data_IF_826704256428
#
_entry.id   IF_826704256428
#
_cell.length_a   1.000
_cell.length_b   1.000
_cell.length_c   1.000
_cell.angle_alpha   90.00
_cell.angle_beta   90.00
_cell.angle_gamma   90.00
#
_symmetry.space_group_name_H-M   'P 1'
#
loop_
_entity.id
_entity.type
_entity.pdbx_description
1 polymer ?
#
# COMPACT_ATOMS: atom_id res chain seq x y z
N UNK A 1 23.72 -27.12 -19.51
CA UNK A 1 22.98 -26.48 -19.22
C UNK A 1 23.51 -26.54 -17.13
N UNK A 2 23.71 -25.23 -16.86
CA UNK A 2 23.76 -24.91 -15.11
C UNK A 2 23.22 -24.15 -14.60
N UNK A 3 22.86 -24.70 -13.44
CA UNK A 3 21.84 -24.43 -12.05
C UNK A 3 22.68 -22.83 -11.46
N UNK A 4 21.85 -22.35 -12.05
CA UNK A 4 22.03 -20.82 -10.36
C UNK A 4 21.12 -21.36 -9.13
N UNK A 5 21.86 -21.45 -8.07
CA UNK A 5 21.04 -21.49 -6.26
C UNK A 5 21.81 -20.20 -6.01
N UNK A 6 21.00 -19.37 -5.02
CA UNK A 6 21.47 -18.49 -4.11
C UNK A 6 20.98 -18.91 -2.65
N UNK A 7 21.83 -19.18 -1.58
CA UNK A 7 21.21 -19.32 -0.65
C UNK A 7 22.26 -18.02 0.59
N UNK A 8 21.67 -17.83 1.33
CA UNK A 8 21.89 -16.98 2.48
C UNK A 8 23.61 -16.78 2.93
N UNK A 9 24.22 -17.82 2.78
CA UNK A 9 25.72 -17.76 2.40
C UNK A 9 26.61 -17.89 1.68
N UNK A 10 25.68 -18.03 0.39
CA UNK A 10 26.66 -17.57 -1.19
C UNK A 10 26.04 -18.31 -2.10
N UNK A 11 26.30 -17.58 -3.27
CA UNK A 11 25.81 -18.33 -4.25
C UNK A 11 26.65 -19.32 -5.03
N UNK A 12 26.28 -20.72 -5.98
CA UNK A 12 26.80 -21.54 -6.29
C UNK A 12 26.14 -22.05 -7.45
N UNK A 13 26.89 -22.54 -8.56
CA UNK A 13 27.05 -22.82 -9.71
C UNK A 13 26.90 -24.42 -10.10
N UNK A 14 25.82 -24.98 -9.78
CA UNK A 14 25.38 -26.77 -10.50
C UNK A 14 25.55 -27.40 -12.10
N UNK A 15 26.14 -28.16 -11.95
CA UNK A 15 25.91 -28.82 -13.51
C UNK A 15 25.00 -29.35 -13.54
N UNK A 16 24.67 -29.90 -12.29
CA UNK A 16 22.96 -31.26 -12.24
C UNK A 16 23.69 -32.19 -11.11
N UNK A 17 25.17 -32.03 -11.19
CA UNK A 17 25.64 -33.86 -10.23
C UNK A 17 26.69 -32.76 -8.94
N UNK A 18 27.56 -31.86 -9.10
CA UNK A 18 27.98 -31.41 -8.42
C UNK A 18 28.37 -30.12 -8.55
N UNK A 19 28.92 -28.89 -7.48
CA UNK A 19 28.97 -27.71 -7.71
C UNK A 19 30.28 -27.38 -8.50
N UNK A 20 29.97 -26.59 -9.54
CA UNK A 20 30.87 -26.22 -10.60
C UNK A 20 31.90 -25.08 -10.16
N UNK A 21 31.32 -24.36 -9.26
CA UNK A 21 31.97 -22.86 -8.66
C UNK A 21 30.72 -22.29 -7.87
N UNK A 22 31.27 -21.68 -6.63
CA UNK A 22 30.74 -21.11 -5.57
C UNK A 22 31.52 -19.47 -5.30
N UNK A 23 30.46 -18.80 -4.75
CA UNK A 23 30.75 -17.47 -4.42
C UNK A 23 30.58 -17.34 -2.82
N UNK A 24 30.97 -17.71 -1.91
CA UNK A 24 30.70 -17.12 -0.43
C UNK A 24 30.68 -15.86 -0.36
N UNK A 25 29.70 -15.43 0.74
CA UNK A 25 29.40 -14.28 1.03
C UNK A 25 30.52 -14.16 2.33
N UNK A 26 30.62 -12.29 2.49
CA UNK A 26 31.32 -12.66 3.82
C UNK A 26 30.71 -12.81 4.56
N UNK A 27 31.33 -13.19 5.98
CA UNK A 27 31.37 -14.11 6.87
C UNK A 27 30.99 -12.59 8.00
N UNK A 28 31.34 -11.37 7.95
CA UNK A 28 30.77 -9.95 8.38
C UNK A 28 29.06 -9.61 8.68
N UNK A 29 28.38 -9.74 9.52
CA UNK A 29 27.33 -9.82 10.21
C UNK A 29 26.50 -8.45 8.80
N UNK A 30 26.95 -7.48 8.90
CA UNK A 30 26.50 -6.11 8.28
C UNK A 30 26.67 -6.46 6.91
N UNK A 31 27.92 -6.97 6.05
CA UNK A 31 27.78 -7.37 4.88
C UNK A 31 26.83 -8.32 4.28
N UNK A 32 26.18 -9.47 5.67
CA UNK A 32 25.19 -10.13 5.19
C UNK A 32 23.60 -9.75 5.63
N UNK A 33 23.80 -8.57 6.00
CA UNK A 33 22.64 -8.19 6.47
C UNK A 33 21.97 -7.23 4.91
N UNK A 34 23.24 -6.78 4.33
CA UNK A 34 23.12 -6.25 3.51
C UNK A 34 22.27 -6.80 2.10
N UNK A 35 23.45 -7.35 1.70
CA UNK A 35 22.80 -9.05 0.96
C UNK A 35 21.30 -9.50 0.95
N UNK A 36 21.69 -9.84 2.16
CA UNK A 36 20.06 -10.75 2.62
C UNK A 36 18.57 -9.80 1.91
N UNK A 37 19.20 -7.97 2.10
CA UNK A 37 18.22 -6.94 2.61
C UNK A 37 18.30 -7.10 0.73
N UNK A 38 18.69 -7.10 -0.37
CA UNK A 38 19.24 -7.09 -1.92
C UNK A 38 18.33 -8.33 -2.18
N UNK A 39 18.12 -9.13 -1.87
CA UNK A 39 18.05 -10.63 -2.43
C UNK A 39 16.15 -10.09 -2.07
N UNK A 40 15.73 -9.77 -0.63
CA UNK A 40 14.20 -10.15 -0.57
C UNK A 40 13.88 -8.74 -1.34
N UNK A 41 14.23 -7.55 -1.65
CA UNK A 41 14.12 -6.28 -2.32
C UNK A 41 14.11 -6.69 -3.98
N UNK A 42 14.14 -7.91 -4.22
CA UNK A 42 14.31 -8.82 -6.02
C UNK A 42 15.35 -8.10 -6.72
N UNK A 43 16.53 -7.49 -5.77
CA UNK A 43 17.16 -6.47 -6.89
C UNK A 43 18.86 -8.37 -6.93
N UNK A 44 19.38 -8.20 -8.32
CA UNK A 44 20.48 -9.06 -8.38
C UNK A 44 21.55 -8.75 -7.81
N UNK A 45 22.31 -9.60 -7.02
CA UNK A 45 23.86 -9.39 -6.36
C UNK A 45 24.86 -9.43 -7.46
N UNK A 46 25.70 -8.85 -7.06
CA UNK A 46 27.01 -8.63 -8.52
C UNK A 46 27.65 -10.37 -8.21
N UNK A 47 27.96 -11.08 -6.79
CA UNK A 47 28.46 -12.28 -6.99
C UNK A 47 27.72 -13.48 -7.81
N UNK A 48 26.17 -12.95 -7.84
CA UNK A 48 25.11 -13.49 -8.97
C UNK A 48 25.92 -13.36 -10.52
N UNK A 49 25.98 -11.91 -10.75
CA UNK A 49 26.45 -12.02 -12.41
C UNK A 49 27.91 -12.39 -12.32
N UNK A 50 28.42 -11.93 -11.73
CA UNK A 50 30.62 -12.87 -11.96
C UNK A 50 30.24 -14.48 -11.76
N UNK A 51 29.07 -14.74 -11.14
CA UNK A 51 28.80 -16.75 -11.29
C UNK A 51 28.75 -16.71 -12.59
N UNK A 52 27.82 -15.85 -13.47
CA UNK A 52 27.34 -16.38 -14.89
C UNK A 52 28.40 -15.75 -15.55
N UNK A 53 29.25 -15.08 -15.50
CA UNK A 53 30.23 -14.47 -16.41
C UNK A 53 30.79 -15.21 -17.61
N UNK A 54 30.56 -15.40 -18.66
CA UNK A 54 30.55 -16.27 -19.68
C UNK A 54 29.95 -17.09 -20.27
N UNK A 55 28.75 -17.76 -19.39
CA UNK A 55 27.92 -18.33 -19.70
C UNK A 55 26.79 -18.12 -20.49
N UNK A 56 26.41 -18.95 -21.45
CA UNK A 56 25.23 -18.60 -22.45
C UNK A 56 23.84 -19.68 -21.24
N UNK A 57 24.15 -20.74 -20.86
CA UNK A 57 23.05 -21.88 -20.88
C UNK A 57 23.27 -22.04 -18.95
N UNK A 58 22.67 -21.04 -18.74
CA UNK A 58 22.41 -21.03 -17.14
C UNK A 58 20.59 -20.83 -16.74
N UNK A 59 20.39 -21.45 -15.86
CA UNK A 59 19.27 -21.93 -15.56
C UNK A 59 18.97 -21.12 -13.56
N UNK A 60 17.63 -20.98 -13.32
CA UNK A 60 17.73 -20.44 -11.85
C UNK A 60 15.68 -20.78 -11.71
N UNK A 61 15.91 -20.79 -10.34
CA UNK A 61 14.88 -21.26 -9.72
C UNK A 61 13.93 -19.96 -8.70
N UNK A 62 14.93 -19.01 -9.06
CA UNK A 62 14.50 -17.53 -8.19
C UNK A 62 14.01 -16.53 -9.41
N UNK A 63 12.87 -16.11 -8.95
CA UNK A 63 12.24 -15.53 -10.06
C UNK A 63 13.26 -13.88 -10.33
N UNK A 64 13.43 -13.87 -9.09
CA UNK A 64 14.24 -12.51 -9.26
C UNK A 64 15.36 -12.48 -10.45
N UNK A 65 16.07 -13.55 -10.75
CA UNK A 65 16.78 -13.65 -11.84
C UNK A 65 16.81 -14.03 -12.94
N UNK A 66 15.26 -13.91 -13.06
CA UNK A 66 14.84 -14.05 -14.56
C UNK A 66 14.98 -13.19 -15.66
N UNK A 67 16.23 -12.37 -15.28
CA UNK A 67 16.63 -10.95 -16.00
C UNK A 67 18.16 -11.23 -16.77
N UNK A 68 18.68 -12.47 -15.88
CA UNK A 68 20.05 -12.83 -16.16
C UNK A 68 20.44 -14.35 -16.71
N UNK A 69 19.23 -14.71 -16.16
CA UNK A 69 18.95 -16.67 -16.06
C UNK A 69 18.14 -17.17 -16.59
N UNK A 70 17.79 -18.43 -17.46
CA UNK A 70 16.89 -18.99 -17.65
C UNK A 70 15.73 -19.27 -16.24
N UNK A 71 14.60 -18.48 -16.02
CA UNK A 71 13.57 -19.38 -14.86
C UNK A 71 13.58 -20.52 -15.20
N UNK A 72 12.95 -21.51 -14.38
CA UNK A 72 12.71 -23.02 -14.52
C UNK A 72 11.93 -23.24 -13.06
N UNK A 73 10.54 -23.07 -13.00
CA UNK A 73 10.33 -23.19 -11.85
C UNK A 73 9.76 -24.92 -11.28
N UNK A 74 10.00 -24.98 -10.34
CA UNK A 74 9.85 -26.82 -9.97
C UNK A 74 10.45 -28.13 -10.53
N UNK A 75 11.78 -27.44 -11.49
CA UNK A 75 12.68 -28.89 -12.13
C UNK A 75 13.31 -29.62 -10.83
N UNK A 76 12.89 -31.15 -11.06
CA UNK A 76 14.12 -31.97 -10.25
C UNK A 76 15.16 -31.51 -9.10
N UNK A 77 15.75 -31.27 -10.24
CA UNK A 77 17.33 -30.34 -9.60
C UNK A 77 17.88 -29.75 -8.96
N UNK A 78 16.98 -28.94 -8.89
CA UNK A 78 16.86 -27.88 -7.42
C UNK A 78 16.55 -28.58 -5.99
N UNK A 79 15.72 -29.85 -6.03
CA UNK A 79 15.49 -30.40 -5.04
C UNK A 79 16.45 -31.22 -4.09
N UNK A 80 16.98 -31.87 -5.55
CA UNK A 80 18.09 -32.71 -5.18
C UNK A 80 19.92 -31.90 -4.80
N UNK A 81 19.91 -30.21 -5.14
CA UNK A 81 21.12 -29.78 -4.81
C UNK A 81 20.49 -29.47 -3.39
N UNK A 82 21.44 -30.50 -2.34
CA UNK A 82 21.51 -30.25 -0.78
C UNK A 82 22.76 -29.33 -0.48
N UNK A 83 22.91 -27.75 0.07
CA UNK A 83 23.81 -27.06 0.23
C UNK A 83 23.77 -27.04 1.81
N UNK A 84 24.77 -27.49 2.39
CA UNK A 84 25.30 -27.67 3.53
C UNK A 84 26.07 -26.18 4.49
N UNK A 85 25.22 -25.30 5.14
CA UNK A 85 25.91 -23.78 5.69
C UNK A 85 27.86 -24.26 6.16
N UNK A 86 27.50 -25.79 7.09
CA UNK A 86 28.36 -25.63 7.99
C UNK A 86 29.42 -26.31 6.78
N UNK A 87 29.67 -27.06 5.65
CA UNK A 87 30.37 -27.14 4.94
C UNK A 87 31.37 -26.07 4.19
N UNK A 88 30.55 -24.88 4.25
CA UNK A 88 31.32 -23.35 4.16
C UNK A 88 31.94 -22.67 4.70
N UNK A 89 31.77 -23.08 6.18
CA UNK A 89 32.08 -22.69 7.40
C UNK A 89 30.75 -21.73 8.19
N UNK A 90 29.99 -21.62 7.83
CA UNK A 90 28.86 -20.88 8.10
C UNK A 90 27.63 -21.40 9.29
N UNK A 91 27.90 -20.95 10.46
CA UNK A 91 27.44 -21.67 11.52
C UNK A 91 25.90 -21.29 12.03
N UNK A 92 24.48 -21.84 12.27
CA UNK A 92 23.56 -21.50 12.93
C UNK A 92 23.91 -20.49 13.08
N UNK A 93 24.63 -20.21 14.49
CA UNK A 93 24.96 -19.16 15.30
C UNK A 93 24.23 -17.74 14.42
N UNK A 94 25.57 -17.07 13.66
CA UNK A 94 25.74 -16.60 12.53
C UNK A 94 24.13 -15.97 11.66
N UNK A 95 23.64 -17.27 11.41
CA UNK A 95 22.08 -16.96 11.30
C UNK A 95 21.48 -16.38 11.85
N UNK A 96 21.07 -16.65 13.17
CA UNK A 96 20.51 -16.42 14.48
C UNK A 96 20.84 -14.79 14.40
N UNK A 97 22.05 -14.20 14.40
CA UNK A 97 22.73 -13.28 14.99
C UNK A 97 21.80 -12.21 13.48
N UNK A 98 22.26 -12.52 12.03
CA UNK A 98 21.60 -11.61 11.24
C UNK A 98 20.33 -11.73 10.74
N UNK A 99 19.50 -12.70 11.28
CA UNK A 99 18.17 -12.84 10.90
C UNK A 99 17.04 -11.62 11.47
N UNK A 100 17.42 -11.50 12.95
CA UNK A 100 16.79 -10.32 13.84
C UNK A 100 17.39 -8.88 13.10
N UNK A 101 18.16 -8.98 12.78
CA UNK A 101 18.80 -7.39 12.31
C UNK A 101 18.58 -7.31 10.89
N UNK A 102 18.12 -7.98 9.93
CA UNK A 102 17.40 -8.12 8.45
C UNK A 102 15.42 -7.69 9.17
N UNK A 103 15.41 -8.79 9.69
CA UNK A 103 13.89 -8.42 10.06
C UNK A 103 13.63 -6.56 10.42
N UNK A 104 14.45 -6.28 11.89
CA UNK A 104 14.35 -5.42 11.90
C UNK A 104 14.65 -3.82 10.92
N UNK A 105 15.88 -4.14 10.02
CA UNK A 105 15.86 -2.93 9.02
C UNK A 105 14.95 -2.97 7.96
N UNK A 106 14.09 -4.22 7.76
CA UNK A 106 12.98 -4.45 6.74
C UNK A 106 11.20 -3.83 7.49
N UNK A 107 11.55 -3.73 8.64
CA UNK A 107 10.26 -3.33 9.50
C UNK A 107 10.89 -2.21 9.51
N UNK A 108 11.72 -1.36 10.14
CA UNK A 108 12.04 0.21 9.85
C UNK A 108 11.71 0.89 8.93
N UNK A 109 12.41 0.03 7.68
CA UNK A 109 11.64 0.96 6.35
C UNK A 109 10.10 0.79 5.95
N UNK A 110 10.00 -0.24 6.46
CA UNK A 110 8.11 -0.77 6.25
C UNK A 110 7.64 0.52 6.74
N UNK A 111 7.84 0.83 8.23
CA UNK A 111 7.33 2.12 8.65
C UNK A 111 7.93 3.54 8.21
N UNK A 112 8.32 3.82 7.73
CA UNK A 112 8.84 4.60 7.04
C UNK A 112 8.17 4.85 5.98
N UNK A 113 6.92 4.19 5.36
CA UNK A 113 5.76 4.63 4.22
C UNK A 113 5.65 6.09 4.25
N UNK A 114 5.41 6.73 3.50
CA UNK A 114 4.83 7.69 3.75
C UNK A 114 3.28 7.63 3.88
N UNK A 115 2.58 6.51 3.59
CA UNK A 115 1.06 6.80 3.35
C UNK A 115 0.71 5.96 4.76
N UNK A 116 1.78 5.61 5.40
CA UNK A 116 1.14 5.16 6.78
C UNK A 116 0.77 6.30 7.79
N UNK A 117 1.75 7.30 7.44
CA UNK A 117 1.55 8.74 7.89
C UNK A 117 0.14 9.40 7.41
N UNK A 118 -0.14 8.90 6.52
CA UNK A 118 -1.41 9.58 5.73
C UNK A 118 -2.45 9.17 6.46
N UNK A 119 -2.89 7.49 6.69
CA UNK A 119 -3.33 6.94 7.13
C UNK A 119 -3.61 6.93 9.23
N UNK A 120 -2.55 7.68 9.17
CA UNK A 120 -2.81 8.07 11.20
C UNK A 120 -3.30 9.12 10.94
N UNK A 121 -3.09 10.44 10.22
CA UNK A 121 -3.72 11.70 10.38
C UNK A 121 -5.08 11.37 9.95
N UNK A 122 -5.47 10.94 8.31
CA UNK A 122 -7.31 10.65 8.47
C UNK A 122 -7.92 10.21 9.62
N UNK A 123 -7.57 9.04 9.84
CA UNK A 123 -7.75 8.45 11.28
C UNK A 123 -7.68 9.61 12.70
N UNK A 124 -7.27 10.12 12.43
CA UNK A 124 -7.14 11.17 13.77
C UNK A 124 -8.41 12.04 13.41
N UNK A 125 -8.09 12.74 12.11
CA UNK A 125 -8.59 13.76 11.93
C UNK A 125 -10.23 13.34 12.06
N UNK A 126 -10.54 12.03 11.47
CA UNK A 126 -11.98 11.46 11.65
C UNK A 126 -12.43 11.69 13.24
N UNK A 127 -11.77 10.60 14.16
CA UNK A 127 -11.77 10.85 15.76
C UNK A 127 -11.93 12.25 16.03
N UNK A 128 -11.10 12.95 16.05
CA UNK A 128 -11.06 14.66 16.53
C UNK A 128 -12.63 15.06 15.81
N UNK A 129 -13.01 15.13 14.50
CA UNK A 129 -14.50 15.16 13.66
C UNK A 129 -15.71 14.81 14.97
N UNK A 130 -15.80 13.75 15.19
CA UNK A 130 -16.46 12.79 16.10
C UNK A 130 -16.29 13.77 17.64
N UNK A 131 -15.47 14.07 18.25
CA UNK A 131 -15.10 14.81 19.58
C UNK A 131 -15.53 15.87 18.82
N UNK A 132 -15.43 16.73 17.94
CA UNK A 132 -15.90 18.30 17.65
C UNK A 132 -17.65 18.32 17.54
N UNK A 133 -17.98 17.14 16.99
CA UNK A 133 -19.34 16.90 16.75
C UNK A 133 -20.25 16.95 18.56
N UNK A 134 -19.73 16.09 18.98
CA UNK A 134 -20.06 16.11 20.28
C UNK A 134 -20.01 16.86 21.32
N UNK A 135 -19.13 17.37 21.44
CA UNK A 135 -18.90 19.10 22.02
C UNK A 135 -19.16 19.67 22.05
N UNK A 136 -19.97 20.02 20.53
CA UNK A 136 -20.75 20.87 20.05
C UNK A 136 -22.53 20.71 20.65
N UNK A 137 -22.72 19.28 20.37
CA UNK A 137 -23.93 19.00 21.15
C UNK A 137 -24.12 19.16 22.78
N UNK A 138 -23.10 18.60 23.46
CA UNK A 138 -23.30 19.88 24.94
C UNK A 138 -22.91 20.88 25.39
N UNK A 139 -22.54 21.87 24.55
CA UNK A 139 -22.16 23.15 24.39
C UNK A 139 -23.38 23.68 24.18
N UNK A 140 -24.33 22.97 23.44
CA UNK A 140 -26.00 23.77 22.85
C UNK A 140 -26.68 23.36 23.83
N UNK A 141 -26.87 22.10 24.22
CA UNK A 141 -27.71 22.05 25.57
C UNK A 141 -26.85 22.71 26.69
N UNK A 142 -26.01 22.51 27.23
CA UNK A 142 -25.62 23.25 28.57
C UNK A 142 -26.41 25.01 27.81
N UNK A 143 -25.68 25.46 26.87
CA UNK A 143 -25.94 26.79 27.03
C UNK A 143 -27.89 26.90 26.92
N UNK A 144 -28.54 25.61 26.62
CA UNK A 144 -29.94 25.81 26.87
C UNK A 144 -30.59 26.11 28.13
N UNK A 145 -29.55 25.82 28.78
CA UNK A 145 -29.89 25.80 30.66
C UNK A 145 -30.26 27.27 30.86
N UNK A 146 -31.56 27.67 31.92
CA UNK A 146 -31.93 29.10 32.29
C UNK A 146 -30.66 29.97 33.02
N UNK A 147 -29.71 29.03 33.55
CA UNK A 147 -28.58 29.52 33.90
C UNK A 147 -27.36 28.20 33.70
N UNK A 148 -26.85 28.73 32.58
CA UNK A 148 -25.14 27.56 32.39
C UNK A 148 -24.04 28.13 33.40
N UNK A 149 -23.40 27.11 33.78
CA UNK A 149 -22.34 27.29 34.82
C UNK A 149 -20.96 27.96 33.96
N UNK A 150 -20.00 28.69 34.42
CA UNK A 150 -19.05 29.31 33.95
C UNK A 150 -18.23 27.97 33.31
N UNK A 151 -18.03 26.42 34.00
CA UNK A 151 -17.33 25.74 33.35
C UNK A 151 -18.13 25.40 31.75
N UNK A 152 -18.75 26.01 31.29
CA UNK A 152 -18.81 25.66 29.93
C UNK A 152 -18.32 26.91 28.76
N UNK A 153 -17.49 27.24 29.60
CA UNK A 153 -16.52 27.99 28.80
C UNK A 153 -15.04 26.96 28.53
N UNK A 154 -15.25 26.45 29.31
CA UNK A 154 -13.06 25.40 29.30
C UNK A 154 -13.30 24.78 28.41
N UNK A 155 -15.00 24.00 28.37
CA UNK A 155 -16.01 23.38 26.89
C UNK A 155 -15.73 23.48 25.58
N UNK A 156 -16.15 24.93 25.42
CA UNK A 156 -15.87 25.49 24.60
C UNK A 156 -14.57 25.84 23.82
N UNK A 157 -13.69 26.47 25.18
CA UNK A 157 -12.43 26.92 24.27
C UNK A 157 -11.66 25.44 23.81
N UNK A 158 -11.95 24.33 24.39
CA UNK A 158 -11.29 22.71 24.20
C UNK A 158 -12.19 22.31 22.70
N UNK A 159 -13.22 22.40 22.55
CA UNK A 159 -13.77 22.64 21.57
C UNK A 159 -13.29 23.10 20.14
N UNK A 160 -12.77 24.46 20.16
CA UNK A 160 -11.96 25.68 19.74
C UNK A 160 -10.81 25.07 19.32
N UNK A 161 -10.18 24.59 20.21
CA UNK A 161 -8.51 23.94 20.14
C UNK A 161 -8.67 22.98 19.17
N UNK A 162 -9.76 21.50 19.05
CA UNK A 162 -10.23 20.45 18.26
C UNK A 162 -10.02 21.20 17.16
N UNK A 163 -10.99 22.10 16.81
CA UNK A 163 -11.49 22.53 15.64
C UNK A 163 -10.35 23.04 14.54
N UNK A 164 -9.00 23.77 15.41
CA UNK A 164 -7.74 24.04 14.68
C UNK A 164 -7.17 22.95 14.58
N UNK A 165 -7.12 22.44 15.20
CA UNK A 165 -6.48 21.40 15.39
C UNK A 165 -7.00 20.58 13.84
N UNK A 166 -7.73 20.34 13.48
CA UNK A 166 -8.89 19.61 12.28
C UNK A 166 -8.08 20.27 11.52
N UNK A 167 -8.02 22.01 11.08
CA UNK A 167 -7.73 22.61 10.10
C UNK A 167 -6.68 22.07 9.67
N UNK A 168 -5.49 22.44 10.37
CA UNK A 168 -3.98 22.21 10.51
C UNK A 168 -3.85 20.58 9.84
N UNK A 169 -4.57 19.28 10.33
CA UNK A 169 -4.61 18.16 10.30
C UNK A 169 -4.95 18.31 8.31
N UNK A 170 -5.95 19.01 8.24
CA UNK A 170 -6.40 18.89 6.58
C UNK A 170 -5.80 19.53 5.47
N UNK A 171 -4.89 20.18 6.11
CA UNK A 171 -3.97 20.94 5.20
C UNK A 171 -2.72 19.71 5.06
N UNK A 172 -2.54 19.63 6.17
CA UNK A 172 -1.30 18.15 6.24
C UNK A 172 -1.52 17.38 5.61
N UNK A 173 -2.68 16.73 5.18
CA UNK A 173 -3.28 15.42 4.80
C UNK A 173 -3.52 16.65 3.10
N UNK A 174 -3.31 17.25 3.12
CA UNK A 174 -3.71 17.71 1.69
C UNK A 174 -2.47 17.85 0.98
N UNK A 175 -1.33 18.40 1.74
CA UNK A 175 -0.41 18.28 0.98
C UNK A 175 0.73 16.97 0.93
N UNK A 176 0.40 15.93 2.07
CA UNK A 176 0.96 14.76 1.61
C UNK A 176 0.31 14.06 0.58
N UNK A 177 -0.84 14.05 0.51
CA UNK A 177 -1.41 13.28 -0.63
C UNK A 177 -0.66 14.27 -2.19
N UNK A 178 -0.96 15.08 -2.16
CA UNK A 178 -0.47 15.59 -3.53
C UNK A 178 1.25 15.06 -3.69
N UNK A 179 1.96 14.94 -2.44
CA UNK A 179 3.18 14.42 -2.97
C UNK A 179 3.05 12.82 -2.58
N UNK A 180 2.39 11.88 -1.76
CA UNK A 180 2.42 10.53 -1.92
C UNK A 180 1.51 10.07 -3.29
N UNK A 181 0.43 10.57 -3.84
CA UNK A 181 -0.72 10.08 -4.59
C UNK A 181 -1.39 11.33 -5.57
N UNK A 182 -0.42 11.94 -6.40
CA UNK A 182 -0.94 13.24 -6.97
C UNK A 182 -2.56 12.72 -7.76
N UNK A 183 -2.20 11.30 -8.40
CA UNK A 183 -2.95 11.23 -9.44
C UNK A 183 -4.42 10.68 -8.47
N UNK A 184 -4.36 10.37 -7.67
CA UNK A 184 -5.64 9.72 -7.09
C UNK A 184 -6.05 10.71 -6.57
N UNK A 185 -5.44 12.17 -5.84
CA UNK A 185 -5.82 13.30 -5.21
C UNK A 185 -6.32 13.92 -6.61
N UNK A 186 -6.41 14.19 -7.55
CA UNK A 186 -6.90 14.75 -8.80
C UNK A 186 -8.44 14.10 -9.17
N UNK A 187 -8.40 12.66 -9.24
CA UNK A 187 -9.48 11.97 -8.94
C UNK A 187 -10.58 12.18 -7.81
N UNK A 188 -10.36 12.03 -6.60
CA UNK A 188 -11.04 11.72 -5.43
C UNK A 188 -11.05 12.60 -4.86
N UNK A 189 -9.98 13.93 -4.89
CA UNK A 189 -9.46 15.03 -3.53
C UNK A 189 -8.85 13.99 -2.39
N UNK A 190 -7.93 14.83 -2.25
CA UNK A 190 -7.07 14.53 -0.99
C UNK A 190 -7.74 14.08 0.54
N UNK A 191 -8.64 14.18 0.96
CA UNK A 191 -9.38 13.33 1.80
C UNK A 191 -10.07 12.25 1.65
N UNK A 192 -10.72 12.06 0.49
CA UNK A 192 -11.76 11.21 0.10
C UNK A 192 -10.73 9.95 -0.82
N UNK A 193 -9.37 10.51 -0.82
CA UNK A 193 -8.37 9.81 -0.92
C UNK A 193 -7.54 8.86 -0.35
N UNK A 194 -7.24 9.75 0.47
CA UNK A 194 -6.46 9.48 1.89
C UNK A 194 -7.46 8.07 2.42
N UNK A 195 -8.66 8.61 3.04
CA UNK A 195 -9.88 7.74 3.27
C UNK A 195 -9.78 6.14 2.59
N UNK A 196 -9.74 6.18 1.07
CA UNK A 196 -9.33 5.20 0.40
C UNK A 196 -8.08 4.20 0.63
N UNK A 197 -7.03 5.26 0.64
CA UNK A 197 -5.35 4.46 0.96
C UNK A 197 -5.62 3.90 3.08
N UNK A 198 -6.32 4.30 3.72
CA UNK A 198 -6.73 3.96 4.84
C UNK A 198 -7.50 2.38 4.85
N UNK A 199 -8.60 2.77 4.23
CA UNK A 199 -9.74 1.73 4.11
C UNK A 199 -8.93 0.27 3.09
N UNK A 200 -8.16 0.42 2.25
CA UNK A 200 -7.45 -0.34 1.99
C UNK A 200 -6.31 -1.18 2.43
N UNK A 201 -5.59 -0.16 4.00
CA UNK A 201 -4.45 -0.90 4.43
C UNK A 201 -3.29 -0.05 4.05
N UNK A 202 -3.26 0.64 2.95
CA UNK A 202 -1.64 0.75 2.45
C UNK A 202 -2.01 1.61 0.40
N UNK A 203 -1.43 2.41 0.16
CA UNK A 203 -1.71 2.72 -1.31
C UNK A 203 -1.21 1.65 -2.22
N UNK A 204 -0.18 0.96 -2.10
CA UNK A 204 0.08 -0.68 -2.75
C UNK A 204 -1.27 -1.86 -3.22
N UNK A 205 -1.65 -1.56 -1.84
CA UNK A 205 -2.85 -2.71 -1.51
C UNK A 205 -4.34 -1.86 -2.23
N UNK A 206 -4.11 -0.74 -2.29
CA UNK A 206 -5.41 0.17 -3.24
C UNK A 206 -4.83 -0.21 -4.55
N UNK A 207 -3.92 -0.12 -4.86
CA UNK A 207 -3.38 -0.25 -6.41
C UNK A 207 -4.05 -1.22 -7.04
N UNK A 208 -3.66 -2.69 -5.79
CA UNK A 208 -3.72 -3.84 -6.84
C UNK A 208 -5.44 -4.20 -6.23
N UNK A 209 -6.27 -3.36 -5.96
CA UNK A 209 -7.93 -3.70 -5.26
C UNK A 209 -8.10 -3.54 -7.15
N UNK A 210 -9.64 -4.86 -7.29
CA UNK A 210 -10.25 -4.10 -8.55
C UNK A 210 -11.01 -2.83 -8.20
N UNK A 211 -11.52 -2.01 -9.25
CA UNK A 211 -12.35 -1.21 -8.87
C UNK A 211 -14.04 -1.58 -8.98
N UNK A 212 -14.67 -2.80 -8.84
CA UNK A 212 -15.71 -3.14 -8.27
C UNK A 212 -15.73 -3.13 -6.37
N UNK A 213 -14.26 -3.57 -6.01
CA UNK A 213 -14.12 -3.69 -4.75
C UNK A 213 -13.82 -2.19 -4.20
N UNK A 214 -13.26 -1.36 -4.88
CA UNK A 214 -12.93 -0.02 -4.54
C UNK A 214 -15.08 1.10 -4.67
N UNK A 215 -15.49 0.65 -5.23
CA UNK A 215 -16.77 1.35 -5.45
C UNK A 215 -17.61 1.36 -4.13
N UNK A 216 -17.44 -0.02 -3.82
CA UNK A 216 -18.35 -0.43 -2.42
C UNK A 216 -17.56 -0.64 -1.13
N UNK A 217 -16.00 -0.33 -1.19
CA UNK A 217 -15.29 0.00 0.23
C UNK A 217 -15.94 1.15 1.03
N UNK A 218 -15.92 0.82 2.43
CA UNK A 218 -16.47 0.95 3.59
C UNK A 218 -18.30 1.40 3.66
N UNK A 219 -18.62 -0.09 2.69
CA UNK A 219 -20.24 -0.81 2.73
C UNK A 219 -20.22 -2.21 3.41
N UNK A 220 -19.24 -2.70 3.83
CA UNK A 220 -18.58 -3.90 4.02
C UNK A 220 -20.18 -4.44 4.73
N UNK A 221 -20.59 -3.70 5.69
CA UNK A 221 -21.86 -4.47 6.76
C UNK A 221 -22.95 -4.19 5.56
N UNK A 222 -23.19 -3.77 4.70
CA UNK A 222 -24.41 -3.62 3.94
C UNK A 222 -24.05 -4.65 2.86
N UNK A 223 -22.78 -4.90 2.11
CA UNK A 223 -22.58 -5.67 1.25
C UNK A 223 -22.53 -7.42 2.03
N UNK A 224 -22.54 -7.56 3.23
CA UNK A 224 -22.26 -8.52 3.74
C UNK A 224 -23.33 -9.08 4.23
N UNK A 225 -24.42 -8.25 4.74
CA UNK A 225 -26.09 -8.77 5.05
C UNK A 225 -26.73 -9.05 3.45
N UNK A 226 -26.11 -8.43 2.34
CA UNK A 226 -26.80 -8.90 1.04
C UNK A 226 -26.52 -9.84 0.89
N UNK A 227 -24.88 -10.80 1.10
CA UNK A 227 -24.42 -11.58 0.79
C UNK A 227 -24.76 -13.17 1.60
N UNK A 228 -25.68 -12.35 3.07
CA UNK A 228 -26.40 -13.69 3.35
C UNK A 228 -28.08 -13.11 3.01
N UNK A 229 -28.25 -12.88 2.20
CA UNK A 229 -29.61 -12.85 1.27
C UNK A 229 -30.55 -11.95 2.02
N UNK A 230 -30.22 -10.85 2.72
CA UNK A 230 -30.85 -9.65 3.04
C UNK A 230 -30.49 -8.23 2.82
N UNK A 231 -31.94 -8.32 1.61
CA UNK A 231 -31.65 -6.57 1.00
C UNK A 231 -31.03 -6.62 -0.34
N UNK A 232 -30.60 -5.51 -0.67
CA UNK A 232 -29.98 -5.01 -1.66
C UNK A 232 -28.38 -5.02 -2.10
N UNK A 233 -27.79 -5.32 -3.00
CA UNK A 233 -26.41 -4.94 -3.18
C UNK A 233 -26.08 -3.59 -2.88
N UNK A 234 -25.19 -2.52 -2.06
CA UNK A 234 -24.72 -1.52 -2.44
C UNK A 234 -23.76 -1.46 -3.33
N UNK A 235 -24.74 -0.03 -3.78
CA UNK A 235 -23.98 0.91 -5.15
C UNK A 235 -23.29 1.68 -4.48
N UNK A 236 -22.48 2.05 -4.00
CA UNK A 236 -21.39 2.50 -3.32
C UNK A 236 -21.04 2.78 -1.81
N UNK A 237 -19.55 2.69 -1.76
CA UNK A 237 -19.10 2.79 -0.67
C UNK A 237 -18.90 4.16 -0.35
N UNK A 238 -17.36 4.44 0.57
CA UNK A 238 -16.98 5.95 0.68
C UNK A 238 -16.63 6.79 -0.61
N UNK A 239 -17.43 6.45 -1.28
CA UNK A 239 -16.93 7.12 -2.53
C UNK A 239 -18.14 8.18 -2.18
N UNK A 240 -19.25 7.62 -2.14
CA UNK A 240 -20.51 8.51 -1.77
C UNK A 240 -20.28 9.42 -1.86
N UNK A 241 -19.36 10.06 -0.65
CA UNK A 241 -18.79 11.72 -0.20
C UNK A 241 -17.97 12.86 -1.43
N UNK A 242 -17.29 11.79 -2.51
CA UNK A 242 -17.47 12.49 -3.86
C UNK A 242 -18.36 13.96 -4.10
N UNK A 243 -17.79 14.92 -4.09
CA UNK A 243 -18.27 15.92 -4.60
C UNK A 243 -19.30 15.81 -5.94
N UNK A 244 -19.13 15.32 -6.81
CA UNK A 244 -19.97 14.50 -8.31
C UNK A 244 -21.11 13.74 -7.62
N UNK A 245 -21.04 13.26 -6.53
CA UNK A 245 -22.11 12.54 -6.28
C UNK A 245 -23.48 13.42 -5.71
N UNK A 246 -22.71 14.48 -5.39
CA UNK A 246 -24.12 15.38 -4.49
C UNK A 246 -24.55 15.97 -6.24
N UNK A 247 -23.94 16.12 -6.80
CA UNK A 247 -24.40 17.21 -8.14
C UNK A 247 -25.58 15.63 -9.26
N UNK A 248 -25.50 14.74 -8.55
CA UNK A 248 -26.13 13.45 -9.72
C UNK A 248 -27.68 13.10 -9.00
N UNK A 249 -28.72 12.74 -9.75
CA UNK A 249 -29.76 12.13 -9.51
C UNK A 249 -29.69 10.89 -8.58
N UNK A 250 -30.47 10.40 -7.93
CA UNK A 250 -31.03 8.84 -7.11
C UNK A 250 -30.32 7.67 -8.20
N UNK A 251 -31.10 7.59 -9.48
CA UNK A 251 -31.40 6.83 -10.29
C UNK A 251 -29.33 6.67 -11.14
N UNK A 252 -28.88 7.89 -10.88
CA UNK A 252 -27.13 8.36 -11.64
C UNK A 252 -26.64 7.91 -10.87
N UNK A 253 -26.51 7.91 -9.39
CA UNK A 253 -25.52 7.25 -8.41
C UNK A 253 -24.64 6.30 -8.70
N UNK A 254 -25.08 4.99 -9.13
CA UNK A 254 -24.41 3.63 -9.16
C UNK A 254 -23.43 3.87 -10.99
N UNK A 255 -24.09 4.52 -11.58
CA UNK A 255 -22.96 4.48 -12.97
C UNK A 255 -22.20 5.56 -12.34
N UNK A 256 -22.18 6.91 -12.07
CA UNK A 256 -21.24 7.63 -11.59
C UNK A 256 -20.07 7.11 -10.12
N UNK A 257 -20.59 6.16 -9.28
CA UNK A 257 -19.64 5.68 -8.23
C UNK A 257 -19.02 4.66 -9.57
N UNK A 258 -19.25 3.41 -10.46
CA UNK A 258 -18.79 3.17 -11.04
C UNK A 258 -17.82 4.02 -12.01
N UNK A 259 -17.73 5.04 -12.23
CA UNK A 259 -17.03 5.66 -13.14
C UNK A 259 -15.70 6.20 -12.22
N UNK A 260 -16.31 6.87 -11.30
CA UNK A 260 -15.34 7.43 -9.83
C UNK A 260 -14.45 6.14 -9.65
N UNK A 261 -14.86 5.20 -9.25
CA UNK A 261 -13.81 3.83 -9.01
C UNK A 261 -13.05 3.24 -9.38
N UNK A 262 -13.86 3.56 -11.07
CA UNK A 262 -12.11 3.00 -12.03
C UNK A 262 -11.42 3.98 -12.45
N UNK A 263 -11.50 5.35 -12.20
CA UNK A 263 -10.61 6.14 -12.29
C UNK A 263 -9.42 6.04 -11.26
N UNK A 264 -10.03 6.12 -9.63
CA UNK A 264 -9.61 5.25 -8.58
C UNK A 264 -8.48 4.24 -8.58
N UNK A 265 -8.89 3.40 -9.36
CA UNK A 265 -8.07 2.28 -9.35
C UNK A 265 -6.74 2.16 -10.41
N UNK A 266 -7.42 3.24 -11.61
CA UNK A 266 -6.26 3.66 -12.79
C UNK A 266 -5.28 4.80 -12.11
N UNK A 267 -5.85 5.64 -10.92
CA UNK A 267 -5.01 6.83 -10.65
C UNK A 267 -3.89 5.89 -9.57
N UNK A 268 -4.57 5.34 -8.69
CA UNK A 268 -3.72 4.55 -7.58
C UNK A 268 -2.39 3.28 -8.54
N UNK A 269 -2.61 2.83 -9.69
CA UNK A 269 -2.36 2.12 -10.36
C UNK A 269 -0.78 3.04 -10.58
N UNK A 270 -1.26 4.11 -11.18
CA UNK A 270 -0.33 4.92 -12.15
C UNK A 270 0.74 6.08 -10.97
N UNK A 271 -0.21 5.86 -9.30
CA UNK A 271 0.81 6.49 -8.68
C UNK A 271 1.93 5.34 -8.06
N UNK A 272 1.41 4.12 -8.24
CA UNK A 272 2.18 2.92 -7.18
C UNK A 272 3.15 2.72 -8.27
N UNK A 273 3.11 2.38 -9.91
CA UNK A 273 3.84 1.27 -10.39
C UNK A 273 4.35 1.93 -11.24
N UNK A 274 4.05 2.75 -12.11
CA UNK A 274 4.28 3.69 -13.17
C UNK A 274 5.08 5.14 -12.66
N UNK A 275 4.59 5.60 -11.90
CA UNK A 275 4.95 6.95 -11.27
C UNK A 275 4.69 8.32 -12.71
N UNK A 276 3.77 8.19 -13.58
CA UNK A 276 3.19 8.99 -14.54
C UNK A 276 1.74 10.02 -13.76
N UNK A 277 2.13 10.91 -14.54
CA UNK A 277 0.98 11.73 -14.33
C UNK A 277 0.22 11.63 -15.06
N UNK A 278 -1.15 11.32 -14.83
CA UNK A 278 -2.26 11.21 -15.62
C UNK A 278 -3.34 12.39 -15.44
N UNK A 279 -2.94 13.56 -14.48
CA UNK A 279 -4.26 14.11 -14.10
C UNK A 279 -5.04 14.45 -14.72
N UNK A 280 -3.89 15.53 -15.59
CA UNK A 280 -5.25 15.96 -17.01
C UNK A 280 -6.44 15.11 -17.46
N UNK A 281 -5.77 13.44 -17.85
CA UNK A 281 -6.08 12.98 -18.84
C UNK A 281 -7.37 12.34 -18.42
N UNK A 282 -7.12 11.80 -16.60
CA UNK A 282 -8.31 11.07 -15.87
C UNK A 282 -9.29 12.45 -15.61
N UNK A 283 -9.25 13.97 -15.65
CA UNK A 283 -10.14 14.75 -15.40
C UNK A 283 -10.86 14.98 -16.44
N UNK A 284 -10.50 14.84 -17.83
CA UNK A 284 -11.13 14.86 -19.01
C UNK A 284 -11.89 13.46 -19.08
N UNK A 285 -11.69 12.64 -18.98
CA UNK A 285 -12.06 11.31 -18.94
C UNK A 285 -13.49 11.25 -17.94
N UNK A 286 -13.30 11.74 -17.23
CA UNK A 286 -14.39 11.77 -16.07
C UNK A 286 -15.60 12.68 -16.94
N UNK A 287 -15.03 14.19 -17.16
CA UNK A 287 -15.73 15.41 -16.99
C UNK A 287 -16.53 14.40 -18.65
N UNK A 288 -16.25 13.96 -19.35
CA UNK A 288 -16.27 13.23 -20.82
C UNK A 288 -17.88 12.62 -19.93
N UNK A 289 -17.56 11.46 -19.35
CA UNK A 289 -18.67 10.01 -18.84
C UNK A 289 -19.23 10.76 -18.16
N UNK A 290 -19.18 11.64 -17.31
CA UNK A 290 -20.51 12.43 -16.52
C UNK A 290 -21.35 13.02 -17.50
N UNK A 291 -21.19 13.79 -18.60
CA UNK A 291 -22.00 14.61 -19.49
C UNK A 291 -22.88 13.10 -19.97
N UNK A 292 -22.20 12.38 -20.42
CA UNK A 292 -23.11 10.97 -20.84
C UNK A 292 -23.73 10.59 -19.87
N UNK A 293 -23.85 10.00 -18.52
CA UNK A 293 -24.50 9.68 -17.57
C UNK A 293 -25.60 10.81 -17.30
N UNK A 294 -25.54 12.36 -17.43
CA UNK A 294 -26.31 13.06 -17.15
C UNK A 294 -27.12 13.03 -17.94
N UNK A 295 -26.86 13.23 -19.58
CA UNK A 295 -27.70 13.18 -20.72
C UNK A 295 -28.95 11.96 -21.23
N UNK A 296 -28.32 10.88 -20.18
CA UNK A 296 -29.48 9.78 -20.01
C UNK A 296 -30.37 9.76 -18.81
#
# INVERSE_FOLDING_TARGET
MRYLVTKWFGVFLHDGKRVVKHLLFPKDEDELVKRLLLIKEGKVLDEEKESIKGLKDVATNDARLSNIARYLSDHAVFKEISLKPESYGFTLDLLNKVSPKVAEQETKRSLERRDLQIIQMIKSFDELVGFLNILSERLEEWNSLPSPDESINTVSETRDEIKKTIEVLEESIRENMKKVAPNLTSVAGPLLGARLIMLAGGLERLARMPASTIQIIGAEKALFRYKHGEGTPPKHGIIFQHHLMKQVKPSQRGKVARLIATKCATAAKADVFTKRDLTELLKKEISIRLKEIKSV
#
